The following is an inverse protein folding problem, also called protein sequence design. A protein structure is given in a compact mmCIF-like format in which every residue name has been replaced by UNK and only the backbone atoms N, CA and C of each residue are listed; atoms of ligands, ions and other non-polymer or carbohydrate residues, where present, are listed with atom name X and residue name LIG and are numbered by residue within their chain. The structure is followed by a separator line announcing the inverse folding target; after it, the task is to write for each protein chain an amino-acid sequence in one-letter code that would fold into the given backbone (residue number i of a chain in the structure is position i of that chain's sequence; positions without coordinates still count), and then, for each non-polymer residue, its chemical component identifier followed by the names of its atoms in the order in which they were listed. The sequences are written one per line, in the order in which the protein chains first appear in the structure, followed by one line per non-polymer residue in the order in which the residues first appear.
data_IF_618809361644
#
_entry.id   IF_618809361644
#
_cell.length_a   1.000
_cell.length_b   1.000
_cell.length_c   1.000
_cell.angle_alpha   90.00
_cell.angle_beta   90.00
_cell.angle_gamma   90.00
#
_symmetry.space_group_name_H-M   'P 1'
#
loop_
_entity.id
_entity.type
_entity.pdbx_description
1 polymer ?
#
# COMPACT_ATOMS: atom_id res chain seq x y z
N UNK A 1 14.40 4.49 21.29
CA UNK A 1 14.69 3.85 19.97
C UNK A 1 14.83 4.94 18.71
N UNK A 2 14.98 4.99 17.90
CA UNK A 2 16.01 5.59 16.62
C UNK A 2 15.49 4.58 15.63
N UNK A 3 14.52 4.85 14.54
CA UNK A 3 14.84 4.19 13.18
C UNK A 3 15.06 4.85 12.22
N UNK A 4 15.37 4.38 11.07
CA UNK A 4 15.28 5.14 9.55
C UNK A 4 14.36 4.60 8.91
N UNK A 5 13.60 5.14 8.53
CA UNK A 5 12.05 4.76 7.82
C UNK A 5 12.77 5.00 6.16
N UNK A 6 12.46 3.76 5.34
CA UNK A 6 12.60 3.61 3.99
C UNK A 6 11.31 3.40 3.22
N UNK A 7 11.55 3.19 2.29
CA UNK A 7 9.82 2.71 1.34
C UNK A 7 9.20 1.46 1.90
N UNK A 8 10.29 0.96 1.82
CA UNK A 8 9.79 -0.94 1.98
C UNK A 8 9.92 -1.38 3.09
N UNK A 9 11.46 -1.16 3.84
CA UNK A 9 11.80 -1.77 5.43
C UNK A 9 12.54 -0.57 5.71
N UNK A 10 12.21 -0.41 7.05
CA UNK A 10 13.14 0.52 8.17
C UNK A 10 14.22 0.17 9.03
N UNK A 11 15.39 0.50 9.27
CA UNK A 11 16.10 -0.16 9.92
C UNK A 11 16.26 0.67 11.36
N UNK A 12 16.80 -0.30 12.49
CA UNK A 12 16.72 0.48 13.79
C UNK A 12 18.05 0.71 13.86
N UNK A 13 18.51 2.28 14.49
CA UNK A 13 19.84 2.86 14.55
C UNK A 13 20.24 2.94 16.10
N UNK A 14 19.54 2.64 16.76
CA UNK A 14 19.89 2.23 18.23
C UNK A 14 18.55 2.24 18.86
N UNK A 15 18.39 0.90 19.45
CA UNK A 15 18.06 0.91 21.11
C UNK A 15 18.44 -0.09 21.52
N UNK A 16 17.65 -0.36 22.87
CA UNK A 16 18.19 -0.88 24.24
C UNK A 16 17.94 -2.53 23.57
N UNK A 17 18.51 -3.10 24.54
CA UNK A 17 17.84 -5.05 24.87
C UNK A 17 16.94 -4.82 24.90
N UNK A 18 16.24 -4.28 25.91
CA UNK A 18 14.68 -4.36 26.08
C UNK A 18 13.39 -4.02 25.13
N UNK A 19 14.62 -2.34 24.12
CA UNK A 19 13.64 -2.07 23.15
C UNK A 19 13.44 -3.01 21.85
N UNK A 20 14.73 -3.57 22.18
CA UNK A 20 14.54 -4.68 20.74
C UNK A 20 13.93 -5.66 21.20
N UNK A 21 13.71 -6.54 22.33
CA UNK A 21 12.80 -7.64 23.23
C UNK A 21 11.36 -6.67 22.44
N UNK A 22 10.95 -5.63 23.26
CA UNK A 22 9.76 -5.17 23.02
C UNK A 22 9.59 -5.19 21.12
N UNK A 23 10.33 -4.78 20.41
CA UNK A 23 10.06 -5.17 18.99
C UNK A 23 9.35 -6.19 18.45
N UNK A 24 10.55 -7.16 18.98
CA UNK A 24 10.46 -8.75 18.67
C UNK A 24 8.64 -8.81 18.88
N UNK A 25 9.08 -9.16 20.27
CA UNK A 25 7.43 -9.20 20.25
C UNK A 25 6.28 -8.20 19.49
N UNK A 26 6.36 -6.80 19.74
CA UNK A 26 4.89 -6.59 18.46
C UNK A 26 5.21 -6.63 17.35
N UNK A 27 6.39 -7.40 16.46
CA UNK A 27 6.19 -7.17 15.22
C UNK A 27 6.46 -9.47 15.04
N UNK A 28 5.89 -10.35 16.53
CA UNK A 28 5.73 -11.24 16.11
C UNK A 28 4.28 -11.77 15.82
N UNK A 29 3.72 -12.16 14.44
CA UNK A 29 2.18 -12.33 14.18
C UNK A 29 2.06 -13.97 14.03
N UNK A 30 1.20 -14.87 14.44
CA UNK A 30 0.64 -15.55 14.01
C UNK A 30 0.08 -15.86 12.35
N UNK A 31 0.75 -17.17 11.78
CA UNK A 31 0.33 -16.96 10.47
C UNK A 31 -0.17 -18.25 10.24
N UNK A 32 -1.03 -18.58 9.05
CA UNK A 32 -2.01 -20.25 9.39
C UNK A 32 -3.52 -19.93 10.22
N UNK A 33 -4.20 -21.00 9.83
CA UNK A 33 -5.20 -20.95 10.57
C UNK A 33 -5.45 -22.30 11.70
N UNK A 34 -6.20 -22.17 12.78
CA UNK A 34 -6.01 -23.12 13.89
C UNK A 34 -4.77 -24.09 13.97
N UNK A 35 -4.41 -25.25 14.96
CA UNK A 35 -3.43 -25.84 14.92
C UNK A 35 -2.47 -26.28 14.10
N UNK A 36 -2.10 -25.58 12.70
CA UNK A 36 -1.31 -25.07 12.17
C UNK A 36 -0.35 -23.61 12.07
N UNK A 37 -1.14 -23.09 12.57
CA UNK A 37 -0.43 -21.45 13.29
C UNK A 37 1.01 -21.52 13.73
N UNK A 38 1.50 -21.01 12.68
CA UNK A 38 3.16 -20.58 13.32
C UNK A 38 3.25 -19.07 13.76
N UNK A 39 4.26 -19.04 14.75
CA UNK A 39 4.73 -17.24 15.05
C UNK A 39 6.04 -17.35 13.81
N UNK A 40 5.83 -15.73 13.34
CA UNK A 40 6.31 -15.43 12.78
C UNK A 40 7.21 -13.93 12.74
N UNK A 41 8.23 -13.61 13.58
CA UNK A 41 9.01 -12.44 13.75
C UNK A 41 9.01 -11.56 11.92
N UNK A 42 8.62 -10.63 12.37
CA UNK A 42 9.27 -9.32 10.81
C UNK A 42 10.61 -9.00 11.49
N UNK A 43 10.69 -8.61 12.59
CA UNK A 43 12.40 -8.19 12.76
C UNK A 43 13.37 -9.37 12.33
N UNK A 44 13.98 -8.90 11.33
CA UNK A 44 14.85 -9.27 10.82
C UNK A 44 16.49 -8.45 10.73
N UNK A 45 17.69 -9.56 11.22
CA UNK A 45 19.10 -9.14 11.06
C UNK A 45 19.23 -9.04 9.72
N UNK A 46 20.42 -8.12 8.85
CA UNK A 46 21.11 -7.94 8.16
C UNK A 46 22.35 -8.49 8.12
N UNK A 47 22.85 -9.44 7.07
CA UNK A 47 24.69 -10.08 7.38
C UNK A 47 25.73 -9.09 8.07
N UNK A 48 25.55 -7.66 7.86
CA UNK A 48 26.32 -6.59 8.76
C UNK A 48 25.58 -6.40 10.16
N UNK A 49 24.95 -7.30 10.80
CA UNK A 49 24.14 -7.12 12.43
C UNK A 49 22.74 -6.08 11.92
N UNK A 50 22.45 -5.29 11.10
CA UNK A 50 21.45 -4.56 11.38
C UNK A 50 20.04 -5.09 11.31
N UNK A 51 19.25 -4.28 12.55
CA UNK A 51 17.94 -5.12 12.54
C UNK A 51 17.59 -4.26 11.55
N UNK A 52 15.90 -5.19 11.15
CA UNK A 52 15.19 -4.11 10.59
C UNK A 52 14.12 -5.01 9.77
N UNK A 53 12.63 -4.14 9.70
CA UNK A 53 11.48 -4.77 9.64
C UNK A 53 10.58 -3.66 8.64
N UNK A 54 9.19 -4.58 8.11
CA UNK A 54 8.93 -3.83 6.97
C UNK A 54 8.19 -2.72 7.82
N UNK A 55 8.37 -0.95 6.65
CA UNK A 55 8.00 0.14 6.86
C UNK A 55 6.54 0.47 6.93
N UNK A 56 5.48 -0.70 6.87
CA UNK A 56 4.40 -0.57 7.23
C UNK A 56 3.74 -0.73 8.50
N UNK A 57 4.72 -1.00 9.18
CA UNK A 57 4.22 -1.09 10.77
C UNK A 57 4.42 -0.11 11.68
N UNK A 58 5.30 1.01 11.10
CA UNK A 58 5.49 1.86 11.81
C UNK A 58 4.53 2.50 12.56
N UNK A 59 3.40 2.80 11.91
CA UNK A 59 2.35 3.47 12.55
C UNK A 59 1.85 2.80 13.91
N UNK A 60 1.52 1.69 13.57
CA UNK A 60 1.68 1.35 14.73
C UNK A 60 1.99 0.88 15.93
N UNK A 61 3.54 0.41 15.57
CA UNK A 61 4.59 0.59 16.76
C UNK A 61 4.44 2.25 17.36
N UNK A 62 4.70 3.26 16.33
CA UNK A 62 4.18 4.83 17.18
C UNK A 62 3.42 4.70 18.01
N UNK A 63 1.99 4.13 17.84
CA UNK A 63 1.21 4.04 18.74
C UNK A 63 1.33 3.53 19.60
N UNK A 64 2.25 2.31 19.55
CA UNK A 64 1.90 1.10 20.97
C UNK A 64 3.15 1.69 21.62
N UNK A 65 4.51 2.48 21.10
CA UNK A 65 5.07 3.05 21.92
C UNK A 65 4.83 4.56 22.87
N UNK A 66 4.09 4.89 22.48
CA UNK A 66 3.22 5.86 23.19
C UNK A 66 2.44 5.56 24.09
N UNK A 67 1.72 4.11 24.43
CA UNK A 67 0.47 3.47 24.93
C UNK A 67 1.34 3.22 25.88
N UNK A 68 3.06 2.48 26.04
CA UNK A 68 4.14 2.03 26.85
C UNK A 68 4.70 3.12 27.63
N UNK A 69 4.43 4.41 26.96
CA UNK A 69 5.24 5.45 27.82
C UNK A 69 7.02 5.38 27.06
N UNK A 70 7.31 4.71 25.63
CA UNK A 70 8.48 4.90 25.40
C UNK A 70 8.73 5.45 24.31
N UNK A 71 9.59 6.21 24.02
CA UNK A 71 10.76 7.12 23.44
C UNK A 71 10.92 6.86 21.69
N UNK A 72 9.59 6.06 20.70
CA UNK A 72 10.29 5.88 19.67
C UNK A 72 10.45 7.24 18.53
N UNK A 73 11.35 7.37 17.88
CA UNK A 73 11.83 8.55 16.89
C UNK A 73 12.13 7.84 15.83
N UNK A 74 11.18 8.11 14.45
CA UNK A 74 11.24 7.89 13.13
C UNK A 74 11.93 9.20 12.45
N UNK A 75 13.55 8.85 12.26
CA UNK A 75 13.77 9.54 10.88
C UNK A 75 13.66 8.92 8.78
N UNK A 76 12.40 9.86 8.76
CA UNK A 76 12.16 9.08 7.50
C UNK A 76 13.32 9.73 6.21
N UNK A 77 13.66 9.01 6.03
CA UNK A 77 14.89 8.91 4.82
C UNK A 77 14.37 8.71 3.55
N UNK A 78 13.07 8.93 3.15
CA UNK A 78 12.35 8.26 1.77
C UNK A 78 12.78 9.57 0.99
N UNK A 79 13.04 9.66 -0.35
CA UNK A 79 12.49 10.91 -1.36
C UNK A 79 11.38 11.31 -1.39
N UNK A 80 10.86 12.20 -0.95
CA UNK A 80 9.42 12.52 -1.88
C UNK A 80 9.72 12.70 -3.07
N UNK A 81 8.52 12.41 -3.54
CA UNK A 81 8.18 12.28 -5.13
C UNK A 81 7.74 13.60 -6.00
N UNK A 82 7.61 14.52 -5.21
CA UNK A 82 7.39 15.88 -5.28
C UNK A 82 5.60 16.46 -4.59
N UNK A 83 5.65 17.69 -4.74
CA UNK A 83 3.73 17.95 -4.16
C UNK A 83 2.98 17.35 -4.61
N UNK A 84 1.62 17.23 -4.43
CA UNK A 84 0.53 16.73 -4.38
C UNK A 84 -0.47 17.71 -4.29
N UNK A 85 -0.97 17.79 -6.20
CA UNK A 85 -2.19 18.93 -5.71
C UNK A 85 -3.34 18.68 -5.23
N UNK A 86 -4.15 19.26 -4.84
CA UNK A 86 -5.46 19.37 -3.88
C UNK A 86 -6.18 18.25 -4.77
N UNK A 87 -6.99 17.63 -4.02
CA UNK A 87 -7.57 16.86 -4.59
C UNK A 87 -8.95 17.43 -5.42
N UNK A 88 -9.30 16.97 -6.28
CA UNK A 88 -10.26 17.49 -7.54
C UNK A 88 -11.76 17.07 -6.38
N UNK A 89 -12.81 17.97 -6.73
CA UNK A 89 -13.66 17.96 -6.12
C UNK A 89 -15.17 17.68 -7.27
N UNK A 90 -14.61 17.78 -8.62
CA UNK A 90 -14.91 17.50 -9.61
C UNK A 90 -14.35 16.99 -10.70
N UNK A 91 -14.22 15.35 -11.50
CA UNK A 91 -13.78 14.90 -12.42
C UNK A 91 -14.73 15.49 -13.92
N UNK A 92 -13.98 15.04 -15.18
CA UNK A 92 -14.06 15.78 -16.14
C UNK A 92 -15.61 15.02 -16.50
N UNK A 93 -16.08 14.34 -15.89
CA UNK A 93 -17.41 13.40 -15.89
C UNK A 93 -18.16 12.79 -15.20
N UNK A 94 -17.82 13.48 -13.36
CA UNK A 94 -18.36 12.58 -12.77
C UNK A 94 -18.01 13.58 -11.66
N UNK A 95 -18.74 13.71 -10.57
CA UNK A 95 -19.33 14.50 -9.63
C UNK A 95 -18.47 13.24 -8.51
N UNK A 96 -17.46 12.89 -8.03
CA UNK A 96 -17.13 11.96 -6.46
C UNK A 96 -18.26 12.16 -5.64
N UNK A 97 -18.48 11.29 -4.96
CA UNK A 97 -19.58 11.44 -3.23
C UNK A 97 -18.41 11.89 -2.54
N UNK A 98 -18.73 12.56 -1.04
CA UNK A 98 -17.95 12.78 -0.08
C UNK A 98 -16.89 12.53 0.90
N UNK A 99 -17.37 11.07 0.47
CA UNK A 99 -16.71 9.71 1.11
C UNK A 99 -15.34 9.85 0.22
N UNK A 100 -15.86 10.01 -1.05
CA UNK A 100 -14.49 9.44 -1.89
C UNK A 100 -13.25 10.76 -1.95
N UNK A 101 -13.95 11.71 -1.82
CA UNK A 101 -13.15 13.06 -1.65
C UNK A 101 -12.06 12.92 -0.69
N UNK A 102 -12.51 12.48 0.53
CA UNK A 102 -11.98 12.28 1.96
C UNK A 102 -11.08 11.48 2.33
N UNK A 103 -11.99 10.61 1.35
CA UNK A 103 -10.40 8.91 1.73
C UNK A 103 -9.64 8.84 0.38
N UNK A 104 -9.46 9.66 -0.43
CA UNK A 104 -8.63 9.94 -1.35
C UNK A 104 -7.59 11.27 -0.88
N UNK A 105 -8.01 12.18 -0.09
CA UNK A 105 -7.41 13.02 0.75
C UNK A 105 -6.70 12.41 2.03
N UNK A 106 -7.09 11.69 2.46
CA UNK A 106 -7.11 11.15 3.73
C UNK A 106 -5.77 9.62 3.23
N UNK A 107 -6.03 9.15 1.96
CA UNK A 107 -4.29 8.13 1.61
C UNK A 107 -3.32 9.28 1.31
N UNK A 108 -3.58 10.30 0.62
CA UNK A 108 -2.51 11.53 0.06
C UNK A 108 -1.57 11.66 1.59
N UNK A 109 -2.43 11.91 2.40
CA UNK A 109 -1.99 12.66 3.86
C UNK A 109 -1.23 11.46 4.64
N UNK A 110 -1.58 10.51 4.61
CA UNK A 110 -0.97 9.37 5.29
C UNK A 110 -0.08 8.65 4.09
N UNK A 111 0.09 8.81 3.31
CA UNK A 111 1.49 8.71 2.29
C UNK A 111 1.45 6.59 2.44
N UNK A 112 0.86 6.22 2.86
CA UNK A 112 0.76 4.80 2.86
C UNK A 112 -0.33 4.28 4.16
N UNK A 113 -1.08 3.25 3.49
CA UNK A 113 -2.15 2.23 4.27
C UNK A 113 -3.24 1.54 3.57
N UNK A 114 -4.02 0.98 4.45
CA UNK A 114 -5.31 0.26 3.84
C UNK A 114 -5.85 0.94 3.70
N UNK A 115 -7.28 0.93 2.86
CA UNK A 115 -8.58 1.16 2.76
C UNK A 115 -9.64 0.53 2.85
N UNK A 116 -10.82 0.57 3.65
CA UNK A 116 -11.62 -0.60 3.52
C UNK A 116 -13.36 0.15 3.39
N UNK A 117 -13.32 -0.54 1.93
CA UNK A 117 -14.82 0.23 1.62
C UNK A 117 -15.45 -1.04 0.90
N UNK A 118 -16.56 -1.01 1.15
CA UNK A 118 -17.05 -2.16 0.37
C UNK A 118 -17.60 -2.00 -1.01
N UNK A 119 -17.54 -3.28 -1.83
CA UNK A 119 -17.89 -3.69 -3.10
C UNK A 119 -19.24 -2.76 -3.75
N UNK A 120 -18.57 -2.18 -4.75
CA UNK A 120 -20.12 -1.10 -5.26
C UNK A 120 -19.43 0.33 -4.77
N UNK A 121 -18.58 0.59 -3.74
CA UNK A 121 -18.77 1.90 -3.34
C UNK A 121 -17.81 2.54 -3.99
N UNK A 122 -17.56 2.56 -5.15
CA UNK A 122 -16.75 3.15 -6.66
C UNK A 122 -15.29 3.35 -5.74
N UNK A 123 -14.41 2.37 -5.19
CA UNK A 123 -12.95 2.44 -5.52
C UNK A 123 -11.49 3.08 -6.25
N UNK A 124 -12.27 2.45 -7.26
CA UNK A 124 -11.57 3.27 -8.54
C UNK A 124 -11.63 4.29 -8.55
N UNK A 125 -12.95 5.29 -8.04
CA UNK A 125 -12.89 6.64 -8.42
C UNK A 125 -12.34 7.12 -7.71
N UNK A 126 -12.33 6.47 -6.46
CA UNK A 126 -11.23 7.19 -4.98
C UNK A 126 -9.66 7.01 -5.90
N UNK A 127 -8.95 6.15 -6.24
CA UNK A 127 -8.15 5.89 -7.10
C UNK A 127 -7.77 6.59 -7.74
N UNK A 128 -9.00 7.37 -8.88
CA UNK A 128 -8.39 8.41 -9.81
C UNK A 128 -8.26 9.33 -9.25
N UNK A 129 -9.43 9.94 -8.57
CA UNK A 129 -9.13 11.03 -7.56
C UNK A 129 -7.37 11.57 -7.17
N UNK A 130 -7.24 10.19 -6.69
CA UNK A 130 -5.60 9.97 -5.87
C UNK A 130 -4.59 10.32 -7.19
N UNK A 131 -4.69 9.86 -8.13
CA UNK A 131 -3.77 10.08 -9.33
C UNK A 131 -3.97 11.27 -10.13
N UNK A 132 -5.43 11.65 -10.15
CA UNK A 132 -5.69 13.06 -10.34
C UNK A 132 -4.92 13.97 -9.94
N UNK A 133 -4.55 13.96 -8.67
CA UNK A 133 -3.66 15.29 -8.01
C UNK A 133 -2.03 14.37 -7.77
N UNK A 134 -1.56 13.32 -8.09
CA UNK A 134 -0.59 13.10 -8.58
C UNK A 134 -0.21 13.39 -9.86
N UNK A 135 -0.35 14.33 -10.31
CA UNK A 135 -0.12 14.84 -11.63
C UNK A 135 1.43 14.66 -11.96
N UNK A 136 2.07 14.28 -12.91
CA UNK A 136 3.45 14.25 -13.16
C UNK A 136 4.87 12.95 -12.01
N UNK A 137 3.68 12.12 -11.46
CA UNK A 137 4.43 11.12 -10.80
C UNK A 137 4.00 9.37 -11.99
N UNK A 138 4.92 9.04 -11.38
CA UNK A 138 4.76 7.32 -11.86
C UNK A 138 3.93 6.60 -11.15
N UNK A 139 2.83 6.47 -11.79
CA UNK A 139 1.89 5.58 -10.76
C UNK A 139 1.45 3.87 -11.49
N UNK A 140 2.08 3.04 -10.32
CA UNK A 140 1.44 1.58 -10.94
C UNK A 140 -0.23 1.24 -9.79
N UNK A 141 -0.97 0.87 -10.99
CA UNK A 141 -2.40 0.67 -10.13
C UNK A 141 -2.32 -0.87 -10.80
N UNK A 142 -2.37 -1.91 -9.46
CA UNK A 142 -3.06 -3.16 -10.05
C UNK A 142 -4.25 -3.54 -9.40
N UNK A 143 -5.15 -4.05 -10.50
CA UNK A 143 -5.95 -5.07 -10.17
C UNK A 143 -6.36 -6.75 -10.37
N UNK A 144 -7.71 -6.77 -10.02
CA UNK A 144 -7.85 -8.40 -9.87
C UNK A 144 -7.39 -8.90 -11.43
N UNK A 145 -8.19 -8.52 -12.25
CA UNK A 145 -7.76 -9.08 -13.38
C UNK A 145 -7.75 -8.52 -14.64
N UNK A 146 -7.46 -8.54 -15.72
CA UNK A 146 -6.81 -8.24 -17.07
C UNK A 146 -8.26 -7.28 -18.20
N UNK A 147 -9.33 -7.96 -17.48
CA UNK A 147 -10.69 -7.00 -18.46
C UNK A 147 -10.95 -5.30 -17.10
N UNK A 148 -10.41 -5.76 -15.97
CA UNK A 148 -10.52 -4.58 -14.63
C UNK A 148 -9.64 -3.72 -15.17
N UNK A 149 -8.49 -4.20 -15.22
CA UNK A 149 -7.32 -3.24 -15.75
C UNK A 149 -7.48 -2.39 -16.90
N UNK A 150 -8.24 -2.96 -18.03
CA UNK A 150 -8.52 -2.31 -18.86
C UNK A 150 -9.48 -1.16 -18.94
N UNK A 151 -10.51 -1.51 -18.35
CA UNK A 151 -11.73 -0.59 -17.69
C UNK A 151 -11.01 0.24 -17.05
N UNK A 152 -10.43 0.39 -16.15
CA UNK A 152 -10.05 1.34 -15.01
C UNK A 152 -8.78 2.21 -15.77
N UNK A 153 -8.29 1.80 -16.57
CA UNK A 153 -6.99 2.48 -17.19
C UNK A 153 -8.21 3.39 -18.40
N UNK A 154 -8.96 3.56 -19.15
CA UNK A 154 -10.07 3.74 -19.86
C UNK A 154 -10.97 4.69 -18.93
N UNK A 155 -11.26 4.40 -17.85
CA UNK A 155 -11.74 5.61 -16.64
C UNK A 155 -10.92 6.57 -16.03
N UNK A 156 -9.98 6.18 -15.66
CA UNK A 156 -8.61 7.10 -15.49
C UNK A 156 -8.46 8.07 -16.89
N UNK A 157 -8.28 7.73 -17.75
CA UNK A 157 -8.38 8.47 -19.20
C UNK A 157 -9.35 9.17 -19.57
N UNK A 158 -10.93 9.11 -19.03
CA UNK A 158 -11.73 9.82 -19.59
C UNK A 158 -11.99 10.77 -18.49
N UNK A 159 -11.91 10.60 -16.80
CA UNK A 159 -12.28 11.42 -15.66
C UNK A 159 -11.06 12.31 -15.74
N UNK A 160 -9.32 12.21 -16.00
CA UNK A 160 -8.38 13.00 -15.49
C UNK A 160 -7.34 13.57 -16.71
N UNK A 161 -7.56 12.98 -18.26
CA UNK A 161 -6.81 13.04 -19.68
C UNK A 161 -5.83 12.59 -19.31
N UNK A 162 -5.34 11.96 -18.30
CA UNK A 162 -4.09 11.36 -18.07
C UNK A 162 -3.64 9.82 -18.72
N UNK A 163 -3.16 9.51 -20.03
CA UNK A 163 -2.84 8.53 -20.58
C UNK A 163 -2.47 7.38 -19.44
N UNK A 164 -2.97 5.96 -19.74
CA UNK A 164 -2.47 5.01 -19.20
C UNK A 164 -2.03 3.81 -19.77
N UNK A 165 -0.79 3.11 -19.22
CA UNK A 165 -0.94 2.35 -20.08
C UNK A 165 -0.76 0.96 -19.37
N UNK A 166 -0.82 -0.46 -20.63
CA UNK A 166 -1.55 -1.27 -19.85
C UNK A 166 -0.39 -2.49 -19.70
N UNK A 167 0.89 -2.15 -19.70
CA UNK A 167 2.34 -2.83 -19.78
C UNK A 167 2.73 -2.19 -18.70
N UNK A 168 3.44 -2.49 -17.84
CA UNK A 168 5.16 -2.02 -17.87
C UNK A 168 5.90 -1.29 -18.69
N UNK A 169 6.46 0.06 -18.76
CA UNK A 169 7.27 0.61 -19.84
C UNK A 169 6.64 1.30 -20.27
N UNK A 170 5.46 1.48 -20.39
CA UNK A 170 4.33 2.17 -21.91
C UNK A 170 4.03 3.83 -21.37
N UNK A 171 4.47 3.40 -20.12
CA UNK A 171 3.65 5.00 -19.59
C UNK A 171 4.01 5.27 -18.03
N UNK A 172 3.69 6.45 -18.02
CA UNK A 172 3.78 7.56 -16.29
C UNK A 172 2.77 6.84 -15.69
N UNK A 173 2.05 6.27 -16.31
CA UNK A 173 0.03 5.45 -15.40
C UNK A 173 0.24 4.59 -15.93
N UNK A 174 0.11 3.24 -15.01
CA UNK A 174 0.07 1.72 -15.61
C UNK A 174 -1.20 1.20 -14.90
N UNK A 175 -2.08 0.71 -15.79
CA UNK A 175 -2.47 -0.28 -15.24
C UNK A 175 -2.99 -1.54 -15.26
N UNK A 176 -2.17 -2.56 -14.92
CA UNK A 176 -2.30 -4.01 -14.83
C UNK A 176 -2.71 -4.99 -13.80
N UNK A 177 -2.44 -6.16 -13.80
CA UNK A 177 -2.32 -7.23 -12.62
C UNK A 177 -0.99 -7.39 -11.94
N UNK A 178 -1.30 -8.07 -10.62
CA UNK A 178 0.09 -8.62 -10.22
C UNK A 178 0.50 -9.77 -10.69
N UNK A 179 -0.51 -10.78 -11.23
CA UNK A 179 0.05 -11.78 -11.87
C UNK A 179 0.96 -11.31 -13.00
N UNK A 180 0.32 -10.79 -14.11
CA UNK A 180 1.11 -9.93 -15.46
C UNK A 180 2.93 -9.67 -14.77
N UNK A 181 2.79 -8.77 -13.95
CA UNK A 181 4.03 -8.13 -12.77
C UNK A 181 4.70 -9.23 -12.80
N UNK A 182 4.50 -10.38 -11.89
CA UNK A 182 5.34 -11.67 -11.41
C UNK A 182 5.48 -12.34 -12.29
N UNK A 183 4.69 -12.40 -13.51
CA UNK A 183 5.41 -13.14 -14.68
C UNK A 183 6.27 -12.58 -15.69
N UNK A 184 6.20 -11.25 -15.62
CA UNK A 184 7.49 -10.34 -16.18
C UNK A 184 8.78 -10.40 -15.45
N UNK A 185 8.51 -10.28 -13.72
CA UNK A 185 9.63 -10.62 -13.14
C UNK A 185 10.50 -11.97 -13.39
N UNK A 186 9.48 -13.04 -13.91
CA UNK A 186 10.23 -14.47 -13.92
C UNK A 186 10.68 -14.40 -15.06
N UNK A 187 10.35 -13.70 -16.40
CA UNK A 187 10.80 -13.79 -17.70
C UNK A 187 12.42 -13.05 -17.57
N UNK A 188 11.97 -11.83 -16.76
CA UNK A 188 13.45 -10.76 -17.27
C UNK A 188 13.51 -9.92 -15.55
N UNK A 189 14.25 -10.86 -14.54
CA UNK A 189 13.68 -10.37 -13.58
C UNK A 189 14.93 -8.99 -13.37
N UNK A 190 15.57 -8.85 -13.55
CA UNK A 190 16.69 -7.45 -13.87
C UNK A 190 15.89 -6.42 -14.07
N UNK A 191 15.48 -6.42 -15.36
CA UNK A 191 14.98 -5.45 -16.49
C UNK A 191 13.46 -4.96 -15.94
N UNK A 192 12.86 -6.20 -15.54
CA UNK A 192 11.20 -5.52 -14.82
C UNK A 192 11.70 -5.24 -13.36
N UNK A 193 12.30 -5.48 -12.22
CA UNK A 193 12.48 -4.96 -11.21
C UNK A 193 13.17 -3.51 -11.63
N UNK A 194 14.00 -3.00 -12.73
CA UNK A 194 14.01 -1.72 -12.69
C UNK A 194 13.30 -0.79 -12.99
N UNK A 195 12.06 -1.17 -13.94
CA UNK A 195 10.91 -0.70 -14.03
C UNK A 195 9.73 -0.47 -12.35
N UNK A 196 10.28 -1.49 -12.11
CA UNK A 196 9.33 -1.16 -11.20
C UNK A 196 10.06 -0.57 -9.83
N UNK A 197 11.06 0.28 -9.88
CA UNK A 197 11.94 0.66 -8.84
C UNK A 197 11.53 2.39 -9.46
N UNK A 198 10.92 2.72 -10.32
CA UNK A 198 10.55 4.07 -11.09
C UNK A 198 9.31 4.58 -10.93
N UNK A 199 8.21 3.90 -9.97
CA UNK A 199 7.19 3.87 -9.42
C UNK A 199 7.07 5.00 -8.18
N UNK A 200 6.43 5.99 -8.35
CA UNK A 200 6.11 6.67 -7.28
C UNK A 200 5.41 6.57 -6.35
N UNK A 201 4.10 5.53 -6.94
CA UNK A 201 2.76 5.41 -6.61
C UNK A 201 2.26 4.45 -6.91
N UNK A 202 1.86 3.55 -5.75
CA UNK A 202 1.35 2.19 -6.01
C UNK A 202 0.24 1.61 -5.16
N UNK A 203 -0.88 1.54 -5.59
CA UNK A 203 -2.03 1.40 -5.80
C UNK A 203 -2.51 -0.56 -6.02
N UNK A 204 -3.14 -1.18 -5.06
CA UNK A 204 -3.68 -2.59 -5.35
C UNK A 204 -5.16 -2.45 -4.71
N UNK A 205 -6.18 -3.43 -5.80
CA UNK A 205 -7.22 -3.53 -5.32
C UNK A 205 -7.42 -4.69 -5.72
N UNK A 206 -8.22 -5.17 -4.28
CA UNK A 206 -8.74 -6.70 -3.88
C UNK A 206 -7.38 -7.83 -3.88
N UNK A 207 -6.05 -7.31 -3.91
CA UNK A 207 -5.16 -7.93 -3.44
C UNK A 207 -5.05 -9.35 -3.16
N UNK A 208 -6.37 -9.87 -2.04
CA UNK A 208 -6.15 -10.63 -1.31
C UNK A 208 -6.25 -12.35 -2.03
N UNK A 209 -7.08 -12.40 -3.25
CA UNK A 209 -7.14 -13.30 -4.11
C UNK A 209 -6.01 -13.32 -4.64
N UNK A 210 -4.97 -12.86 -4.38
CA UNK A 210 -3.43 -13.05 -4.74
C UNK A 210 -3.06 -13.97 -4.34
N UNK A 211 -2.56 -15.08 -4.67
CA UNK A 211 -1.39 -16.06 -3.45
C UNK A 211 -0.46 -15.53 -3.00
N UNK A 212 -0.30 -15.50 -1.60
CA UNK A 212 0.98 -14.71 -0.64
C UNK A 212 2.22 -14.67 -1.31
N UNK A 213 2.67 -15.74 -1.71
CA UNK A 213 4.57 -15.49 -2.15
C UNK A 213 4.35 -14.72 -3.71
N UNK A 214 3.36 -15.18 -4.52
CA UNK A 214 3.26 -13.79 -5.72
C UNK A 214 3.15 -12.33 -5.62
N UNK A 215 2.21 -11.82 -4.55
CA UNK A 215 1.73 -10.60 -4.01
C UNK A 215 2.88 -9.93 -3.08
N UNK A 216 3.51 -10.82 -2.40
CA UNK A 216 4.80 -10.24 -1.48
C UNK A 216 5.76 -10.15 -2.55
N UNK A 217 6.25 -10.88 -3.40
CA UNK A 217 7.34 -10.99 -4.29
C UNK A 217 7.12 -9.78 -5.33
N UNK A 218 5.43 -9.27 -5.88
CA UNK A 218 5.58 -7.94 -6.19
C UNK A 218 5.69 -6.90 -5.76
N UNK A 219 4.74 -6.85 -4.95
CA UNK A 219 4.85 -5.41 -3.76
C UNK A 219 5.85 -5.53 -2.53
N UNK A 220 7.22 -6.04 -2.63
CA UNK A 220 8.42 -5.81 -2.19
C UNK A 220 9.43 -5.51 -3.57
N UNK A 221 8.86 -5.54 -4.65
CA UNK A 221 9.46 -5.27 -5.96
C UNK A 221 9.19 -3.36 -6.17
N UNK A 222 8.04 -2.99 -5.42
CA UNK A 222 7.72 -1.52 -5.96
C UNK A 222 7.82 -0.80 -4.44
N UNK A 223 9.04 0.26 -4.42
CA UNK A 223 9.59 0.85 -3.58
C UNK A 223 9.15 1.82 -3.52
N UNK A 224 7.52 2.06 -4.01
CA UNK A 224 7.14 3.68 -4.05
C UNK A 224 6.85 4.51 -2.62
N UNK A 225 6.86 5.33 -2.79
CA UNK A 225 6.69 6.31 -1.66
C UNK A 225 5.00 6.20 -1.00
N UNK A 226 4.35 6.32 -2.46
CA UNK A 226 3.17 6.33 -1.93
C UNK A 226 2.34 4.65 -2.09
N UNK A 227 2.23 4.05 -1.34
CA UNK A 227 1.32 2.60 -1.05
C UNK A 227 0.28 2.69 -0.73
N UNK A 228 -0.92 1.53 -0.90
CA UNK A 228 -1.93 1.40 -0.66
C UNK A 228 -3.10 0.71 -1.18
N UNK A 229 -3.81 -0.17 -0.89
CA UNK A 229 -4.05 -1.58 -0.59
C UNK A 229 -5.30 -0.99 -0.23
N UNK A 230 -6.49 -1.52 -1.73
CA UNK A 230 -8.05 -1.09 -1.38
C UNK A 230 -8.88 -2.48 -1.16
N UNK A 231 -9.66 -2.32 -0.54
CA UNK A 231 -10.40 -4.22 -0.29
C UNK A 231 -11.55 -3.72 0.56
N UNK A 232 -12.86 -4.57 0.17
CA UNK A 232 -13.55 -4.59 0.92
C UNK A 232 -13.19 -5.32 2.49
N UNK A 233 -12.29 -6.05 2.14
CA UNK A 233 -12.07 -6.73 3.61
C UNK A 233 -10.10 -7.03 3.65
N UNK A 234 -9.31 -5.54 3.88
CA UNK A 234 -8.06 -5.61 3.36
C UNK A 234 -7.28 -6.95 4.51
N UNK A 235 -7.90 -6.80 5.60
CA UNK A 235 -7.26 -7.56 6.29
C UNK A 235 -7.87 -9.55 6.46
N UNK A 236 -8.53 -10.41 5.94
CA UNK A 236 -9.29 -11.18 5.73
C UNK A 236 -8.55 -11.80 4.48
N UNK A 237 -7.40 -12.44 4.77
CA UNK A 237 -6.95 -13.33 3.83
C UNK A 237 -7.04 -14.61 4.44
N UNK A 238 -7.63 -15.47 2.99
CA UNK A 238 -7.73 -17.18 3.41
C UNK A 238 -6.65 -17.41 3.88
N UNK A 239 -5.21 -17.05 3.98
CA UNK A 239 -3.98 -17.38 4.28
C UNK A 239 -3.74 -17.29 5.82
N UNK A 240 -4.38 -16.65 6.64
CA UNK A 240 -4.38 -15.62 8.08
C UNK A 240 -3.21 -14.51 7.81
N UNK A 241 -2.35 -14.48 6.76
CA UNK A 241 -1.26 -13.33 6.58
C UNK A 241 -1.57 -12.13 6.82
N UNK A 242 -2.32 -11.49 7.72
CA UNK A 242 -2.53 -10.69 8.00
C UNK A 242 -1.06 -9.20 8.05
N UNK A 243 -0.20 -9.97 8.31
CA UNK A 243 1.17 -9.42 8.67
C UNK A 243 1.23 -8.48 7.69
N UNK A 244 1.26 -9.53 6.16
CA UNK A 244 1.82 -9.49 5.05
C UNK A 244 1.21 -8.25 4.79
N UNK A 245 -0.25 -7.70 4.87
CA UNK A 245 -0.90 -6.45 4.16
C UNK A 245 -0.58 -5.37 4.90
N UNK A 246 -0.14 -5.14 6.99
CA UNK A 246 0.55 -4.55 7.36
C UNK A 246 1.47 -3.87 7.00
N UNK A 247 2.77 -5.18 6.94
CA UNK A 247 3.95 -4.73 6.40
C UNK A 247 4.43 -4.32 5.36
N UNK A 248 3.87 -4.43 4.34
CA UNK A 248 4.02 -4.32 2.78
C UNK A 248 2.78 -2.69 2.57
N UNK A 249 1.68 -2.22 3.46
CA UNK A 249 1.36 -1.12 2.89
C UNK A 249 1.04 -0.10 4.38
N UNK A 250 0.70 -1.62 5.79
CA UNK A 250 0.72 -0.15 7.01
C UNK A 250 -1.00 -0.71 7.19
N UNK A 251 -1.36 0.06 8.47
CA UNK A 251 -2.75 -0.54 9.09
C UNK A 251 -3.58 0.83 8.31
N UNK A 252 -5.15 -0.19 8.76
CA UNK A 252 -6.73 1.01 8.38
C UNK A 252 -6.24 2.52 8.46
N UNK A 253 -6.51 3.30 7.35
CA UNK A 253 -6.06 4.58 7.41
C UNK A 253 -7.76 5.21 7.36
N UNK A 254 -8.55 4.73 6.30
CA UNK A 254 -10.28 4.99 6.13
C UNK A 254 -11.09 3.90 6.23
N UNK A 255 -11.79 3.85 6.80
CA UNK A 255 -13.07 3.02 6.38
C UNK A 255 -14.32 3.49 6.53
N UNK A 256 -15.07 2.97 5.27
CA UNK A 256 -17.03 3.28 5.51
C UNK A 256 -17.58 1.74 5.20
N UNK A 257 -18.76 1.86 6.28
CA UNK A 257 -19.67 0.27 5.70
C UNK A 257 -20.61 0.51 4.69
N UNK A 258 -21.50 -0.20 4.40
CA UNK A 258 -22.48 -0.30 3.80
C UNK A 258 -23.52 0.51 4.20
N UNK A 259 -23.77 0.75 5.29
CA UNK A 259 -24.66 1.45 6.21
C UNK A 259 -24.63 3.41 6.06
N UNK A 260 -23.14 3.30 6.27
CA UNK A 260 -22.64 4.64 6.16
C UNK A 260 -23.15 5.16 4.64
N UNK A 261 -22.90 4.54 4.02
CA UNK A 261 -22.68 4.74 2.69
C UNK A 261 -24.39 4.81 2.20
N UNK A 262 -25.42 4.08 2.52
CA UNK A 262 -26.77 4.23 2.26
C UNK A 262 -27.24 5.30 2.65
N UNK A 263 -26.51 6.27 3.48
CA UNK A 263 -26.88 7.95 3.64
C UNK A 263 -26.53 8.85 3.04
N UNK A 264 -27.64 9.08 2.35
CA UNK A 264 -26.89 10.40 1.05
C UNK A 264 -26.49 11.93 2.19
N UNK A 265 -26.93 12.07 3.05
CA UNK A 265 -26.72 13.29 4.09
C UNK A 265 -25.63 13.20 4.51
N UNK A 266 -24.55 12.46 4.58
CA UNK A 266 -23.03 11.94 5.28
C UNK A 266 -22.21 11.55 4.40
#
# INVERSE_FOLDING_TARGET
MIVNRRSLYSAVVRATRSELAWLEQRLTYSQGNGRTATHVCHLKTADNGTRFFPSGFIRSLLRDAATAGMSFQVDDKRTSPGAVAPIARVLKKRRPWFYQYECATTMLRAGNGAVKLPTGSGKTLVVVLAINAMRGMRVLYCVSDAVLASKTAETIEEETGIKVARKLGGGDVVSTTLQRIYSAMVRDPVGTRALLKQFDAFFVDEGHQVPAATYAAVCEAVPAYYRFVLSAAPFERSDGNVALILGLFGGLIYEKTDGELADPAK
#
